data_IF_025085217108
#
_entry.id   IF_025085217108
#
_cell.length_a   1.000
_cell.length_b   1.000
_cell.length_c   1.000
_cell.angle_alpha   90.00
_cell.angle_beta   90.00
_cell.angle_gamma   90.00
#
_symmetry.space_group_name_H-M   'P 1'
#
loop_
_entity.id
_entity.type
_entity.pdbx_description
1 polymer ?
#
# COMPACT_ATOMS: atom_id res chain seq x y z
N UNK A 1 -18.24 26.28 31.06
CA UNK A 1 -17.41 26.85 30.30
C UNK A 1 -18.03 28.76 29.28
N UNK A 2 -17.67 29.40 29.70
CA UNK A 2 -18.37 30.29 29.04
C UNK A 2 -17.39 31.13 28.01
N UNK A 3 -16.35 30.89 27.87
CA UNK A 3 -15.48 30.93 26.65
C UNK A 3 -15.44 30.46 25.51
N UNK A 4 -14.33 30.30 24.62
CA UNK A 4 -14.78 29.94 23.32
C UNK A 4 -13.01 29.27 23.05
N UNK A 5 -13.44 28.12 22.39
CA UNK A 5 -12.39 27.17 21.47
C UNK A 5 -12.23 27.09 20.12
N UNK A 6 -10.87 27.21 19.73
CA UNK A 6 -10.81 28.33 18.41
C UNK A 6 -9.54 27.61 18.58
N UNK A 7 -9.79 25.66 16.92
CA UNK A 7 -9.27 24.71 16.74
C UNK A 7 -7.97 25.37 15.54
N UNK A 8 -6.91 24.68 15.77
CA UNK A 8 -5.79 25.10 14.85
C UNK A 8 -5.20 23.86 14.13
N UNK A 9 -4.69 23.85 12.80
CA UNK A 9 -4.40 22.99 12.18
C UNK A 9 -2.65 23.14 11.78
N UNK A 10 -1.89 22.34 12.18
CA UNK A 10 -0.32 22.88 11.15
C UNK A 10 -0.56 21.41 10.61
N UNK A 11 -0.02 21.85 9.32
CA UNK A 11 0.44 21.10 7.91
C UNK A 11 2.13 20.69 7.76
N UNK A 12 2.57 20.00 7.42
CA UNK A 12 4.13 19.36 7.40
C UNK A 12 4.14 18.66 5.96
N UNK A 13 5.31 18.44 5.43
CA UNK A 13 5.68 17.92 4.06
C UNK A 13 6.33 16.69 4.67
N UNK A 14 6.18 15.56 4.24
CA UNK A 14 7.26 14.18 4.40
C UNK A 14 8.10 14.02 5.79
N UNK A 15 8.01 13.32 6.67
CA UNK A 15 7.89 12.84 7.59
C UNK A 15 8.55 13.87 8.52
N UNK A 16 8.23 15.64 8.33
CA UNK A 16 8.48 16.74 9.41
C UNK A 16 7.54 16.33 10.49
N UNK A 17 7.90 17.40 11.23
CA UNK A 17 6.54 17.80 12.61
C UNK A 17 5.96 19.04 11.86
N UNK A 18 4.77 18.96 12.29
CA UNK A 18 3.90 20.31 11.46
C UNK A 18 4.43 21.50 12.97
N UNK A 19 5.22 22.77 12.16
CA UNK A 19 5.26 23.93 13.41
C UNK A 19 4.29 25.26 13.25
N UNK A 20 3.25 25.02 11.77
CA UNK A 20 2.96 26.27 11.58
C UNK A 20 1.44 25.85 11.70
N UNK A 21 0.79 26.59 12.59
CA UNK A 21 -0.64 26.77 13.10
C UNK A 21 -1.32 27.26 12.43
N UNK A 22 -2.46 27.15 11.35
CA UNK A 22 -3.65 28.25 11.01
C UNK A 22 -4.75 27.80 11.55
N UNK A 23 -5.95 28.87 11.81
CA UNK A 23 -7.01 28.81 12.06
C UNK A 23 -7.82 27.56 10.91
N UNK A 24 -8.93 26.94 11.57
CA UNK A 24 -9.61 25.95 10.07
C UNK A 24 -11.00 26.25 10.98
N UNK A 25 -11.51 26.51 10.01
CA UNK A 25 -13.04 26.56 10.25
C UNK A 25 -13.66 25.80 9.85
N UNK A 26 -12.99 24.67 9.54
CA UNK A 26 -14.17 23.41 9.29
C UNK A 26 -13.96 22.53 10.31
N UNK A 27 -13.60 22.46 11.15
CA UNK A 27 -13.63 22.02 12.70
C UNK A 27 -15.24 22.06 12.98
N UNK A 28 -16.12 21.07 13.35
CA UNK A 28 -17.00 21.40 14.36
C UNK A 28 -17.15 21.06 15.43
N UNK A 29 -17.05 21.73 16.34
CA UNK A 29 -17.68 21.60 17.84
C UNK A 29 -18.71 21.98 18.34
N UNK A 30 -19.41 20.41 18.47
CA UNK A 30 -20.76 20.37 18.76
C UNK A 30 -21.50 20.23 20.12
N UNK A 31 -20.64 19.97 21.06
CA UNK A 31 -20.75 19.73 22.31
C UNK A 31 -19.65 20.41 22.89
N UNK A 32 -20.06 21.15 23.80
CA UNK A 32 -19.43 21.47 25.61
C UNK A 32 -20.78 20.72 26.68
N UNK A 33 -20.22 19.44 27.09
CA UNK A 33 -20.74 18.87 28.09
C UNK A 33 -19.72 19.64 29.09
N UNK A 34 -20.66 19.37 30.54
CA UNK A 34 -19.59 20.10 31.75
C UNK A 34 -18.36 19.74 32.17
N UNK A 35 -18.42 19.13 31.69
CA UNK A 35 -16.98 17.88 31.54
C UNK A 35 -16.51 17.62 30.47
N UNK A 36 -16.69 17.34 29.02
CA UNK A 36 -16.15 16.97 27.77
C UNK A 36 -16.30 17.99 26.43
N UNK A 37 -15.70 18.33 25.78
CA UNK A 37 -15.88 18.87 24.53
C UNK A 37 -15.41 17.66 23.37
N UNK A 38 -16.06 17.85 22.35
CA UNK A 38 -16.18 16.80 21.28
C UNK A 38 -15.77 17.60 20.02
N UNK A 39 -14.39 17.91 19.33
CA UNK A 39 -13.55 18.31 18.50
C UNK A 39 -13.52 17.66 17.10
N UNK A 40 -14.51 17.63 16.46
CA UNK A 40 -14.96 16.87 15.68
C UNK A 40 -14.37 17.17 14.13
N UNK A 41 -13.29 16.52 12.99
CA UNK A 41 -12.70 16.93 12.41
C UNK A 41 -12.73 15.74 11.33
N UNK A 42 -13.20 15.58 9.97
CA UNK A 42 -14.09 14.13 9.43
C UNK A 42 -12.68 14.16 8.62
N UNK A 43 -12.69 12.58 7.99
CA UNK A 43 -11.61 12.96 6.96
C UNK A 43 -12.20 13.52 5.47
N UNK A 44 -13.58 13.72 5.51
CA UNK A 44 -13.77 14.56 4.11
C UNK A 44 -13.36 16.02 4.32
N UNK A 45 -13.32 16.53 5.60
CA UNK A 45 -12.55 17.93 6.27
C UNK A 45 -11.21 17.91 5.90
N UNK A 46 -10.69 16.51 5.96
CA UNK A 46 -9.23 16.37 5.84
C UNK A 46 -8.91 16.70 4.26
N UNK A 47 -9.67 15.99 3.28
CA UNK A 47 -9.49 15.83 2.19
C UNK A 47 -9.96 17.69 1.69
N UNK A 48 -11.40 18.11 2.15
CA UNK A 48 -11.21 19.88 1.47
C UNK A 48 -9.99 20.35 1.74
N UNK A 49 -9.23 20.48 3.11
CA UNK A 49 -8.59 21.22 3.34
C UNK A 49 -7.79 21.00 2.30
N UNK A 50 -6.80 19.89 1.64
CA UNK A 50 -6.22 18.98 0.95
C UNK A 50 -6.08 19.62 -0.23
N UNK A 51 -7.76 19.91 -0.68
CA UNK A 51 -7.96 19.78 -2.18
C UNK A 51 -7.89 21.99 -2.70
N UNK A 52 -7.11 22.30 -2.02
CA UNK A 52 -6.70 23.89 -2.15
C UNK A 52 -5.64 23.95 -3.05
N UNK A 53 -5.34 24.92 -3.66
CA UNK A 53 -4.11 25.09 -5.03
C UNK A 53 -2.92 24.82 -4.40
N UNK A 54 -2.93 24.91 -3.28
CA UNK A 54 -1.69 24.69 -2.32
C UNK A 54 -1.59 22.92 -1.72
N UNK A 55 -1.56 22.22 -2.68
CA UNK A 55 -1.54 20.67 -1.79
C UNK A 55 -0.66 20.73 -0.14
N UNK A 56 -1.83 20.10 0.41
CA UNK A 56 -1.29 20.11 1.76
C UNK A 56 -0.57 19.13 2.21
N UNK A 57 0.70 18.98 2.47
CA UNK A 57 1.60 17.89 3.17
C UNK A 57 0.85 16.89 3.73
N UNK A 58 1.36 15.67 4.24
CA UNK A 58 1.42 14.45 3.95
C UNK A 58 0.99 14.41 5.77
N UNK A 59 1.17 15.18 6.57
CA UNK A 59 1.21 15.20 7.75
C UNK A 59 0.65 16.32 8.48
N UNK A 60 -0.16 16.46 9.46
CA UNK A 60 -0.93 17.31 10.36
C UNK A 60 -0.81 17.12 11.63
N UNK A 61 -0.92 18.11 12.44
CA UNK A 61 -0.76 17.87 14.04
C UNK A 61 -2.55 19.07 14.31
N UNK A 62 -3.02 19.57 15.04
CA UNK A 62 -4.24 19.86 15.91
C UNK A 62 -3.27 20.65 17.50
N UNK A 63 -3.38 22.38 16.94
CA UNK A 63 -3.79 22.74 18.52
C UNK A 63 -5.04 23.56 18.55
N UNK A 64 -5.01 23.25 20.01
CA UNK A 64 -6.45 24.34 20.23
C UNK A 64 -6.09 25.22 20.81
N UNK A 65 -6.93 26.56 20.69
CA UNK A 65 -7.21 27.39 21.86
C UNK A 65 -7.89 27.64 22.66
N UNK A 66 -8.21 27.72 23.85
CA UNK A 66 -8.57 27.89 24.73
C UNK A 66 -9.09 29.51 25.18
N UNK A 67 -9.66 30.26 25.14
CA UNK A 67 -10.23 31.96 25.63
C UNK A 67 -11.31 31.62 26.56
N UNK A 68 -10.78 32.85 27.51
CA UNK A 68 -11.96 33.13 29.00
C UNK A 68 -13.12 33.84 28.29
N UNK A 69 -14.03 34.33 29.07
CA UNK A 69 -15.37 35.01 28.46
C UNK A 69 -14.91 36.44 27.58
N UNK A 70 -14.03 36.78 28.26
CA UNK A 70 -13.15 38.20 27.70
C UNK A 70 -12.55 38.15 26.76
N UNK A 71 -12.06 36.99 26.57
CA UNK A 71 -10.83 36.55 25.36
C UNK A 71 -9.75 37.20 25.77
N UNK A 72 -9.19 37.33 27.17
CA UNK A 72 -7.94 37.93 27.86
C UNK A 72 -6.68 36.75 28.08
N UNK A 73 -7.26 35.51 28.08
CA UNK A 73 -5.73 35.01 28.78
C UNK A 73 -6.58 33.36 28.12
N UNK A 74 -5.59 33.02 26.67
CA UNK A 74 -6.21 32.26 25.87
C UNK A 74 -4.95 31.00 26.48
N UNK A 75 -5.57 29.88 26.68
CA UNK A 75 -4.10 28.55 26.64
C UNK A 75 -4.60 27.51 25.43
N UNK A 76 -2.84 27.39 25.08
CA UNK A 76 -3.20 26.22 24.02
C UNK A 76 -2.48 24.72 24.58
N UNK A 77 -3.32 24.35 23.38
CA UNK A 77 -3.31 22.89 23.89
C UNK A 77 -2.82 22.01 22.68
N UNK A 78 -1.56 21.68 22.27
CA UNK A 78 -1.00 20.55 20.71
C UNK A 78 -1.43 19.51 21.39
N UNK A 79 -2.11 19.08 20.32
CA UNK A 79 -2.52 17.19 20.58
C UNK A 79 -1.41 16.56 20.27
N UNK A 80 -0.03 16.47 21.10
CA UNK A 80 0.87 15.91 20.77
C UNK A 80 1.01 14.32 21.16
N UNK A 81 -0.31 13.64 21.51
CA UNK A 81 -0.20 12.07 21.62
C UNK A 81 -1.63 11.46 20.82
N UNK A 82 -1.22 11.31 19.68
CA UNK A 82 -2.14 10.75 19.11
C UNK A 82 -2.77 9.62 18.67
N UNK A 83 -2.19 8.64 19.83
CA UNK A 83 -2.53 7.42 20.17
C UNK A 83 -1.60 6.53 19.29
N UNK A 84 -2.95 5.80 18.84
CA UNK A 84 -2.77 4.48 17.60
C UNK A 84 -1.36 5.11 16.78
N UNK A 85 -1.04 6.38 16.75
CA UNK A 85 -0.31 7.26 15.67
C UNK A 85 0.85 6.66 15.60
N UNK A 86 0.87 5.18 16.32
CA UNK A 86 2.32 4.65 16.45
C UNK A 86 3.53 5.42 17.09
N UNK A 87 4.65 5.99 16.20
CA UNK A 87 6.02 6.33 17.06
C UNK A 87 6.02 8.00 16.47
N UNK A 88 5.04 8.43 15.72
CA UNK A 88 5.06 9.59 15.61
C UNK A 88 4.04 10.82 16.46
N UNK A 89 4.43 12.00 16.56
CA UNK A 89 3.58 12.81 17.72
C UNK A 89 2.51 13.80 16.81
N UNK A 90 2.28 12.98 14.93
CA UNK A 90 1.57 13.75 14.43
C UNK A 90 0.51 12.83 13.33
N UNK A 91 -0.61 12.98 12.56
CA UNK A 91 -0.75 12.09 12.17
C UNK A 91 -0.61 12.41 10.34
N UNK A 92 -1.03 11.18 9.39
CA UNK A 92 -0.83 11.02 8.60
C UNK A 92 -1.97 11.07 7.31
N UNK A 93 -1.85 11.66 6.18
CA UNK A 93 -2.73 12.00 5.32
C UNK A 93 -2.27 12.69 3.94
N UNK A 94 -2.20 12.07 2.79
CA UNK A 94 -2.04 12.07 1.46
C UNK A 94 -3.02 12.21 0.85
N UNK A 95 -3.89 11.41 0.78
CA UNK A 95 -5.30 10.81 -0.22
C UNK A 95 -5.17 10.65 -1.22
N UNK A 96 -3.73 10.10 -1.20
CA UNK A 96 -3.38 9.26 -2.36
C UNK A 96 -3.13 7.81 -2.66
N UNK A 97 -3.77 7.09 -3.06
CA UNK A 97 -3.44 5.79 -3.23
C UNK A 97 -1.83 4.85 -3.78
N UNK A 98 -1.34 3.94 -3.10
CA UNK A 98 -0.07 3.51 -3.63
C UNK A 98 -0.46 2.62 -4.82
N UNK A 99 0.52 2.79 -5.80
CA UNK A 99 0.88 1.80 -7.11
C UNK A 99 1.82 0.73 -6.82
N UNK A 100 1.35 -0.05 -7.29
CA UNK A 100 2.50 -1.63 -8.04
C UNK A 100 2.03 -2.03 -9.06
N UNK A 101 3.50 -2.33 -9.91
CA UNK A 101 3.21 -3.19 -10.92
C UNK A 101 3.23 -4.44 -10.61
N UNK A 102 2.71 -5.54 -10.46
CA UNK A 102 2.74 -6.88 -10.14
C UNK A 102 3.37 -7.87 -11.60
N UNK A 103 4.54 -8.22 -11.42
CA UNK A 103 4.81 -9.28 -12.70
C UNK A 103 5.23 -10.94 -12.02
N UNK A 104 4.77 -11.85 -13.21
CA UNK A 104 5.50 -13.09 -13.09
C UNK A 104 5.98 -13.08 -14.68
N UNK A 105 6.45 -14.28 -14.58
CA UNK A 105 7.70 -14.34 -15.64
C UNK A 105 7.41 -15.85 -16.02
N UNK A 106 7.21 -16.21 -17.39
CA UNK A 106 6.80 -17.05 -17.99
C UNK A 106 7.62 -18.30 -19.00
N UNK A 107 8.76 -18.41 -18.68
CA UNK A 107 10.10 -18.61 -19.39
C UNK A 107 10.18 -17.88 -20.76
N UNK A 108 9.38 -16.90 -21.19
CA UNK A 108 9.95 -16.56 -22.33
C UNK A 108 9.57 -14.55 -22.30
N UNK A 109 9.36 -14.35 -21.27
CA UNK A 109 8.58 -12.83 -21.24
C UNK A 109 8.18 -12.61 -19.72
N UNK A 110 8.44 -11.52 -19.07
CA UNK A 110 7.50 -10.81 -18.13
C UNK A 110 6.37 -10.54 -18.47
N UNK A 111 5.33 -10.62 -17.71
CA UNK A 111 3.72 -10.66 -17.33
C UNK A 111 3.04 -9.98 -16.43
N UNK A 112 2.50 -8.76 -17.02
CA UNK A 112 1.81 -7.68 -15.51
C UNK A 112 0.29 -7.81 -16.00
N UNK A 113 -0.46 -6.86 -15.29
CA UNK A 113 -1.76 -6.58 -15.23
C UNK A 113 -2.23 -7.55 -16.87
N UNK A 114 -3.18 -7.92 -16.55
CA UNK A 114 -4.50 -8.73 -17.92
C UNK A 114 -3.86 -9.97 -18.24
N UNK A 115 -2.95 -10.61 -17.41
CA UNK A 115 -2.43 -11.51 -18.32
C UNK A 115 -3.17 -12.39 -17.70
N UNK A 116 -3.20 -13.28 -18.56
CA UNK A 116 -4.11 -15.35 -18.42
C UNK A 116 -3.22 -16.25 -19.17
N UNK A 117 -3.22 -17.11 -18.54
CA UNK A 117 -2.81 -18.59 -19.25
C UNK A 117 -1.53 -18.69 -19.34
N UNK A 118 -0.84 -18.32 -18.12
CA UNK A 118 0.94 -18.45 -18.42
C UNK A 118 1.03 -19.25 -17.16
N UNK A 119 2.65 -19.52 -17.13
CA UNK A 119 3.05 -20.38 -16.12
C UNK A 119 3.57 -19.20 -15.09
N UNK A 120 4.31 -19.86 -14.03
CA UNK A 120 4.79 -19.01 -12.79
C UNK A 120 5.95 -20.28 -11.99
N UNK A 121 6.86 -19.83 -11.64
CA UNK A 121 7.93 -20.78 -10.40
C UNK A 121 8.42 -19.55 -9.57
N UNK A 122 8.31 -20.11 -8.46
CA UNK A 122 9.19 -19.53 -7.71
C UNK A 122 11.47 -19.84 -7.57
N UNK A 123 11.55 -21.14 -8.07
CA UNK A 123 12.31 -21.50 -7.98
C UNK A 123 13.25 -20.28 -8.67
N UNK A 124 12.87 -19.78 -9.63
CA UNK A 124 13.47 -18.94 -10.50
C UNK A 124 13.26 -17.51 -10.51
N UNK A 125 12.88 -17.09 -9.43
CA UNK A 125 12.55 -15.25 -9.11
C UNK A 125 11.73 -15.04 -10.40
N UNK A 126 10.50 -15.93 -10.45
CA UNK A 126 9.82 -15.21 -11.30
C UNK A 126 8.56 -14.43 -11.19
N UNK A 127 8.68 -14.08 -9.81
CA UNK A 127 7.73 -13.12 -9.43
C UNK A 127 8.81 -11.70 -9.00
N UNK A 128 7.93 -10.38 -9.52
CA UNK A 128 8.54 -9.52 -8.84
C UNK A 128 7.49 -8.19 -8.74
N UNK A 129 7.79 -7.10 -7.96
CA UNK A 129 7.18 -6.26 -8.45
C UNK A 129 7.74 -4.65 -8.25
N UNK A 130 7.35 -3.52 -8.49
CA UNK A 130 7.70 -2.27 -8.62
C UNK A 130 6.70 -1.27 -8.53
N UNK A 131 7.14 -0.57 -7.36
CA UNK A 131 5.95 0.43 -6.48
C UNK A 131 6.35 1.50 -6.75
N UNK A 132 5.59 2.29 -7.00
CA UNK A 132 5.07 3.85 -7.59
C UNK A 132 4.13 4.46 -6.79
N UNK A 133 4.62 6.02 -6.56
CA UNK A 133 3.13 6.32 -6.61
C UNK A 133 2.36 6.89 -7.94
N UNK A 134 0.96 6.89 -8.04
CA UNK A 134 -0.08 6.41 -8.94
C UNK A 134 0.41 8.93 -9.28
N UNK A 135 1.12 8.97 -10.40
CA UNK A 135 1.11 10.01 -11.25
C UNK A 135 0.27 10.70 -11.48
N UNK A 136 -0.66 11.21 -10.78
CA UNK A 136 -1.79 12.39 -11.06
C UNK A 136 -1.16 14.02 -11.32
N UNK A 137 -0.14 14.22 -10.55
CA UNK A 137 0.52 15.50 -11.00
C UNK A 137 1.32 15.69 -12.16
N UNK A 138 1.55 16.78 -12.52
CA UNK A 138 2.55 17.15 -13.50
C UNK A 138 3.85 17.57 -13.29
N UNK A 139 4.49 16.66 -12.40
CA UNK A 139 5.66 16.73 -11.47
C UNK A 139 6.46 15.90 -12.00
N UNK A 140 7.53 16.48 -12.45
CA UNK A 140 8.38 15.91 -13.37
C UNK A 140 8.82 14.48 -12.41
N UNK A 141 8.46 14.40 -11.35
CA UNK A 141 9.52 13.09 -10.35
C UNK A 141 8.45 12.42 -9.28
N UNK A 142 8.17 11.39 -9.91
CA UNK A 142 7.74 9.83 -9.14
C UNK A 142 8.24 10.11 -7.88
N UNK A 143 7.43 10.34 -6.69
CA UNK A 143 7.69 10.56 -5.20
C UNK A 143 7.95 8.56 -4.53
N UNK A 144 8.81 8.22 -4.09
CA UNK A 144 8.82 7.28 -3.39
C UNK A 144 7.90 7.24 -2.35
N UNK A 145 7.46 5.88 -2.24
CA UNK A 145 6.06 6.00 -0.95
C UNK A 145 6.18 4.67 -0.83
N UNK A 146 7.04 4.65 0.83
CA UNK A 146 6.96 3.10 2.02
C UNK A 146 6.03 2.86 1.73
N UNK A 147 6.09 1.29 1.75
CA UNK A 147 4.90 0.25 1.98
C UNK A 147 4.94 0.56 3.31
N UNK A 148 3.75 0.49 4.11
CA UNK A 148 3.14 0.22 5.06
C UNK A 148 3.57 -1.59 5.45
N UNK A 149 4.20 -1.84 6.98
CA UNK A 149 4.14 -2.61 8.25
C UNK A 149 3.63 -2.75 8.97
N UNK A 150 3.30 -2.38 9.79
CA UNK A 150 2.86 -1.78 11.04
C UNK A 150 2.40 -2.83 12.20
N UNK A 151 2.71 -4.41 11.68
CA UNK A 151 2.64 -5.65 12.17
C UNK A 151 1.03 -5.97 12.55
N UNK A 152 0.51 -5.19 12.57
CA UNK A 152 -0.94 -4.74 12.75
C UNK A 152 -1.86 -5.46 11.29
N UNK A 153 -2.78 -4.77 11.03
CA UNK A 153 -4.09 -5.23 10.02
C UNK A 153 -3.74 -4.92 8.87
N UNK A 154 -2.63 -3.69 8.89
CA UNK A 154 -2.33 -2.85 7.56
C UNK A 154 -1.17 -3.54 6.77
N UNK A 155 -0.69 -4.95 6.54
CA UNK A 155 0.32 -5.21 6.12
C UNK A 155 0.32 -6.04 4.63
N UNK A 156 0.68 -4.71 3.55
CA UNK A 156 1.00 -5.08 2.34
C UNK A 156 1.40 -6.51 1.90
N UNK A 157 1.03 -7.03 0.68
CA UNK A 157 0.78 -8.72 0.68
C UNK A 157 0.13 -9.08 -0.71
N UNK A 158 0.80 -10.12 -1.34
CA UNK A 158 0.45 -10.49 -2.30
C UNK A 158 -0.71 -11.93 -1.88
N UNK A 159 -1.40 -12.14 -2.69
CA UNK A 159 -2.16 -13.30 -2.75
C UNK A 159 -2.45 -13.82 -3.92
N UNK A 160 -2.34 -15.64 -3.62
CA UNK A 160 -2.68 -16.61 -4.47
C UNK A 160 -3.72 -17.23 -4.56
N UNK A 161 -5.08 -17.14 -5.19
CA UNK A 161 -6.34 -17.88 -5.12
C UNK A 161 -6.29 -18.69 -6.07
N UNK A 162 -6.09 -19.74 -5.43
CA UNK A 162 -6.14 -21.33 -6.32
C UNK A 162 -7.72 -21.78 -6.71
N UNK A 163 -8.18 -21.53 -8.33
CA UNK A 163 -8.92 -21.59 -8.73
C UNK A 163 -9.86 -22.57 -8.61
N UNK A 164 -9.42 -24.00 -8.46
CA UNK A 164 -10.16 -25.00 -7.97
C UNK A 164 -10.62 -25.23 -6.92
N UNK A 165 -9.99 -24.85 -5.86
CA UNK A 165 -10.95 -24.97 -4.56
C UNK A 165 -11.32 -23.66 -3.91
N UNK A 166 -10.86 -22.59 -4.49
CA UNK A 166 -10.29 -21.07 -3.66
C UNK A 166 -9.97 -20.84 -2.15
N UNK A 167 -8.81 -21.70 -2.15
CA UNK A 167 -7.54 -21.42 -0.99
C UNK A 167 -7.23 -19.75 -1.59
N UNK A 168 -6.60 -19.19 -0.37
CA UNK A 168 -5.68 -18.34 -0.41
C UNK A 168 -4.61 -18.47 0.06
N UNK A 169 -3.49 -18.19 -0.85
CA UNK A 169 -2.40 -18.19 -0.30
C UNK A 169 -1.84 -17.12 -0.59
N UNK A 170 -1.01 -16.01 0.94
CA UNK A 170 -0.25 -15.20 1.25
C UNK A 170 0.92 -14.58 1.45
N UNK A 171 1.21 -13.69 0.61
CA UNK A 171 2.93 -13.66 1.35
C UNK A 171 2.66 -11.56 1.46
N UNK A 172 3.54 -12.02 3.02
CA UNK A 172 3.52 -10.68 2.91
C UNK A 172 4.94 -9.76 2.75
N UNK A 173 4.60 -8.68 2.40
CA UNK A 173 6.02 -8.11 1.93
C UNK A 173 6.81 -7.74 3.02
N UNK A 174 8.13 -7.42 2.86
CA UNK A 174 9.21 -7.51 3.76
C UNK A 174 9.69 -8.20 4.30
N UNK A 175 8.97 -9.58 4.59
CA UNK A 175 9.39 -11.20 5.47
C UNK A 175 10.80 -11.29 4.99
N UNK A 176 10.64 -11.56 3.69
CA UNK A 176 11.99 -12.19 3.06
C UNK A 176 13.14 -11.19 2.81
N UNK A 177 12.57 -9.64 2.51
CA UNK A 177 13.41 -8.71 2.35
C UNK A 177 12.79 -7.37 2.72
N UNK A 178 13.36 -7.09 3.64
CA UNK A 178 13.03 -5.53 3.69
C UNK A 178 12.72 -4.39 3.05
N UNK A 179 13.46 -4.71 1.80
CA UNK A 179 13.73 -3.48 0.27
C UNK A 179 12.40 -3.98 -0.24
N UNK A 180 11.33 -5.07 -0.17
CA UNK A 180 10.29 -4.83 -0.71
C UNK A 180 9.51 -3.79 0.04
N UNK A 181 9.54 -3.62 0.94
CA UNK A 181 9.03 -2.07 1.22
C UNK A 181 9.44 -0.47 0.91
N UNK A 182 10.90 -0.91 0.79
CA UNK A 182 11.32 0.97 0.52
C UNK A 182 11.72 1.00 -0.94
N UNK A 183 12.02 0.10 -1.74
CA UNK A 183 12.56 -0.25 -2.81
C UNK A 183 11.63 0.52 -3.85
N UNK A 184 11.76 1.55 -4.53
CA UNK A 184 10.44 2.22 -5.61
C UNK A 184 11.23 2.39 -6.91
N UNK A 185 10.42 2.63 -7.98
CA UNK A 185 10.76 2.68 -9.29
C UNK A 185 11.49 1.79 -10.21
N UNK A 186 11.71 1.02 -9.21
CA UNK A 186 12.56 -0.88 -9.49
C UNK A 186 12.18 -1.80 -9.53
N UNK A 187 12.58 -2.35 -10.05
CA UNK A 187 12.03 -4.55 -10.05
C UNK A 187 12.62 -4.75 -9.05
N UNK A 188 11.32 -5.44 -7.81
CA UNK A 188 12.13 -5.89 -6.96
C UNK A 188 12.04 -7.29 -7.06
N UNK A 189 12.60 -8.53 -7.45
CA UNK A 189 12.49 -9.93 -7.05
C UNK A 189 11.80 -10.73 -5.88
N UNK A 190 10.55 -10.89 -6.22
CA UNK A 190 9.96 -11.82 -4.71
C UNK A 190 10.01 -13.25 -4.93
N UNK A 191 10.47 -13.45 -3.75
CA UNK A 191 10.47 -15.32 -4.00
C UNK A 191 9.51 -15.67 -2.07
N UNK A 192 8.44 -16.01 -2.39
CA UNK A 192 7.84 -16.38 -1.44
C UNK A 192 7.97 -17.56 -1.11
N UNK A 193 8.31 -18.46 -2.11
CA UNK A 193 9.18 -19.83 -1.22
C UNK A 193 9.91 -20.29 -0.46
N UNK A 194 10.65 -19.32 -0.19
CA UNK A 194 11.90 -18.91 0.93
C UNK A 194 11.56 -18.27 2.56
N UNK A 195 9.73 -18.04 2.32
CA UNK A 195 9.58 -17.75 3.47
C UNK A 195 8.95 -19.18 4.21
N UNK A 196 9.70 -19.48 5.33
CA UNK A 196 9.18 -20.68 6.18
C UNK A 196 7.96 -21.28 6.76
N UNK A 197 7.18 -19.46 6.54
CA UNK A 197 5.56 -19.29 6.77
C UNK A 197 4.73 -19.79 5.77
N UNK A 198 4.85 -19.20 4.47
CA UNK A 198 4.15 -19.31 2.88
C UNK A 198 3.75 -20.94 2.97
N UNK A 199 2.50 -20.84 2.76
CA UNK A 199 1.68 -21.92 2.54
C UNK A 199 1.94 -22.28 0.87
N UNK A 200 2.95 -23.71 0.54
CA UNK A 200 3.49 -23.51 -0.82
C UNK A 200 2.42 -24.20 -1.72
N UNK A 201 2.66 -23.78 -3.17
CA UNK A 201 1.88 -23.80 -4.66
C UNK A 201 2.23 -25.43 -4.72
N UNK A 202 0.91 -25.61 -4.73
CA UNK A 202 0.94 -27.13 -6.00
C UNK A 202 1.07 -26.49 -7.27
N UNK A 203 2.31 -27.60 -7.64
CA UNK A 203 2.70 -27.64 -8.93
C UNK A 203 1.13 -28.16 -9.94
N UNK A 204 0.78 -27.61 -11.00
CA UNK A 204 0.14 -27.81 -11.72
C UNK A 204 -1.39 -27.39 -11.80
N UNK A 205 -1.12 -26.39 -11.02
CA UNK A 205 -2.89 -26.01 -10.54
C UNK A 205 -2.88 -24.64 -10.76
N UNK A 206 -3.82 -23.56 -11.02
CA UNK A 206 -4.21 -22.27 -11.66
C UNK A 206 -4.23 -21.58 -11.02
N UNK A 207 -3.65 -20.31 -10.58
CA UNK A 207 -3.85 -19.31 -9.52
C UNK A 207 -4.64 -17.84 -9.80
N UNK A 208 -5.24 -17.30 -9.63
CA UNK A 208 -5.73 -16.27 -9.41
C UNK A 208 -4.78 -14.99 -8.46
N UNK A 209 -3.78 -14.51 -9.30
CA UNK A 209 -2.62 -13.44 -8.68
C UNK A 209 -3.26 -11.96 -8.47
N UNK A 210 -2.56 -11.32 -7.46
CA UNK A 210 -2.61 -10.67 -7.46
C UNK A 210 -2.36 -9.42 -5.65
N UNK A 211 -2.39 -8.75 -5.54
CA UNK A 211 -2.07 -7.80 -4.10
C UNK A 211 -2.87 -6.70 -3.50
N UNK A 212 -2.71 -6.85 -1.91
CA UNK A 212 -3.08 -5.52 -1.42
C UNK A 212 -2.07 -4.63 -0.70
N UNK A 213 -2.15 -3.36 -0.94
CA UNK A 213 -0.55 -2.70 -0.46
C UNK A 213 -1.23 -1.57 0.11
N UNK A 214 -0.67 -1.46 1.17
CA UNK A 214 -0.71 -0.20 2.05
C UNK A 214 0.03 1.18 2.06
N UNK A 215 0.46 1.98 1.83
CA UNK A 215 1.28 3.07 2.00
C UNK A 215 1.37 3.53 3.34
N UNK A 216 2.30 4.28 3.95
CA UNK A 216 2.79 4.99 5.11
C UNK A 216 1.64 5.72 5.91
N UNK A 217 1.09 6.15 5.19
CA UNK A 217 -0.82 6.94 5.38
C UNK A 217 -1.52 6.05 5.62
N UNK A 218 -1.80 5.08 5.22
CA UNK A 218 -2.76 3.78 5.33
C UNK A 218 -3.76 3.60 4.21
N UNK A 219 -3.13 4.51 2.89
CA UNK A 219 -4.09 4.17 1.75
C UNK A 219 -4.29 3.00 1.00
N UNK A 220 -5.50 1.92 1.11
CA UNK A 220 -5.36 0.94 0.39
C UNK A 220 -5.50 0.68 -1.37
N UNK A 221 -4.22 -0.03 -2.06
CA UNK A 221 -4.98 -0.33 -3.37
C UNK A 221 -4.78 -1.81 -3.46
N UNK A 222 -6.15 -2.36 -3.32
CA UNK A 222 -7.00 -3.98 -3.52
C UNK A 222 -6.97 -4.59 -5.14
N UNK A 223 -6.26 -5.28 -5.66
CA UNK A 223 -5.91 -5.87 -7.08
C UNK A 223 -5.76 -7.37 -6.51
N UNK A 224 -6.47 -7.77 -5.86
CA UNK A 224 -6.30 -9.66 -5.74
C UNK A 224 -7.29 -9.94 -6.83
N UNK A 225 -7.89 -9.50 -7.33
CA UNK A 225 -9.46 -10.08 -7.93
C UNK A 225 -8.83 -10.00 -9.69
N UNK A 226 -8.14 -9.02 -9.91
CA UNK A 226 -8.12 -8.90 -11.37
C UNK A 226 -6.72 -8.40 -12.05
N UNK A 227 -5.81 -8.76 -11.35
CA UNK A 227 -4.38 -8.28 -11.82
C UNK A 227 -4.02 -9.85 -12.92
N UNK A 228 -3.54 -10.55 -12.07
CA UNK A 228 -3.26 -11.92 -13.19
C UNK A 228 -3.97 -12.99 -13.01
N UNK A 229 -4.61 -13.71 -14.12
CA UNK A 229 -5.51 -14.42 -13.84
C UNK A 229 -5.11 -16.16 -14.22
N UNK A 230 -5.51 -16.86 -13.78
CA UNK A 230 -5.44 -17.91 -14.28
C UNK A 230 -3.75 -18.41 -14.95
N UNK A 231 -3.65 -18.14 -13.84
CA UNK A 231 -1.74 -18.27 -13.84
C UNK A 231 -1.28 -19.81 -13.49
N UNK A 232 -0.92 -20.81 -14.22
CA UNK A 232 0.11 -22.21 -13.52
C UNK A 232 0.98 -21.82 -12.99
N UNK A 233 0.94 -22.73 -11.91
CA UNK A 233 2.25 -22.76 -11.23
C UNK A 233 2.61 -24.26 -11.26
N UNK A 234 4.04 -23.63 -12.22
CA UNK A 234 4.66 -24.78 -13.12
C UNK A 234 6.26 -24.85 -12.49
N UNK A 235 6.76 -26.17 -11.80
CA UNK A 235 7.91 -26.21 -11.18
C UNK A 235 8.66 -26.75 -12.58
N UNK A 236 8.30 -27.67 -13.65
CA UNK A 236 8.86 -27.89 -14.72
C UNK A 236 8.61 -27.38 -15.53
N UNK A 237 9.50 -26.66 -16.30
CA UNK A 237 10.04 -26.19 -17.63
C UNK A 237 10.12 -26.57 -18.70
N UNK A 238 9.36 -25.54 -19.97
CA UNK A 238 8.96 -26.68 -21.42
C UNK A 238 10.18 -27.55 -21.76
N UNK A 239 9.87 -28.53 -22.18
CA UNK A 239 11.04 -29.53 -22.97
C UNK A 239 11.50 -28.81 -23.99
N UNK A 240 12.73 -28.26 -23.94
CA UNK A 240 13.52 -27.68 -25.33
C UNK A 240 14.19 -29.49 -26.21
N UNK A 241 13.07 -29.40 -27.15
CA UNK A 241 13.55 -30.73 -27.71
C UNK A 241 14.38 -29.62 -29.00
N UNK A 242 15.97 -29.77 -29.36
CA UNK A 242 16.73 -29.23 -30.19
C UNK A 242 17.05 -30.66 -31.00
N UNK A 243 16.32 -30.84 -32.30
CA UNK A 243 16.10 -31.57 -33.43
C UNK A 243 17.09 -31.48 -34.15
N UNK A 244 18.73 -31.80 -34.56
CA UNK A 244 19.39 -31.54 -35.67
C UNK A 244 18.63 -32.58 -36.49
N UNK A 245 18.12 -32.75 -37.80
CA UNK A 245 18.47 -33.66 -39.01
C UNK A 245 17.05 -33.71 -39.80
N UNK A 246 17.18 -33.84 -40.89
CA UNK A 246 15.17 -33.27 -41.85
C UNK A 246 14.24 -34.54 -41.82
N UNK A 247 13.06 -33.91 -41.32
CA UNK A 247 11.98 -34.24 -41.02
C UNK A 247 11.62 -35.84 -39.98
N UNK A 248 11.05 -34.86 -39.66
CA UNK A 248 10.06 -35.48 -38.23
C UNK A 248 9.23 -36.17 -38.75
N UNK A 249 9.44 -37.57 -39.00
CA UNK A 249 8.47 -38.80 -38.92
C UNK A 249 8.30 -39.99 -37.46
N UNK A 250 8.52 -39.24 -36.59
CA UNK A 250 8.29 -39.95 -35.50
C UNK A 250 8.08 -39.09 -34.45
N UNK A 251 7.10 -38.45 -34.14
CA UNK A 251 6.42 -38.22 -32.68
C UNK A 251 6.15 -39.55 -32.15
N UNK A 252 7.37 -40.11 -31.63
CA UNK A 252 7.29 -41.16 -30.48
C UNK A 252 6.80 -40.84 -29.49
N UNK A 253 5.36 -41.38 -29.11
CA UNK A 253 5.18 -41.81 -28.01
C UNK A 253 6.09 -42.32 -27.09
N UNK A 254 6.63 -41.60 -25.98
CA UNK A 254 7.07 -42.73 -24.53
C UNK A 254 7.18 -41.47 -23.82
N UNK A 255 6.38 -41.39 -22.63
CA UNK A 255 5.98 -42.71 -22.16
C UNK A 255 5.92 -43.03 -20.67
N UNK A 256 5.36 -43.27 -19.38
CA UNK A 256 5.66 -43.67 -18.21
C UNK A 256 4.41 -43.01 -17.08
#
# INVERSE_FOLDING_TARGET
>A
LNGSIIPYIAWAEFNNDPENYEYNPQFNITTIASTTLDVIYTAANVEFSNQSVIEHADNFDIELLFMDENDENPVKLNIDNWGNAGVRDYLLYDGDEPNTDLYIHDYSTWRGENSNGKSFNFQTYSTRINNSLEDYVNEGFPYPEVLLDDGAGLRSRLEFKNRSDNSIHTYYLGTNNPDELTTFNSDIYINPHDDGNFTPLVHGVAYDIGYIIYDASGNENDRRTNWITNATYDTVGPDVVVGYGPLYNSIVNVGG
#
